data_IF_537057832677
#
_entry.id   IF_537057832677
#
_cell.length_a   1.000
_cell.length_b   1.000
_cell.length_c   1.000
_cell.angle_alpha   90.00
_cell.angle_beta   90.00
_cell.angle_gamma   90.00
#
_symmetry.space_group_name_H-M   'P 1'
#
loop_
_entity.id
_entity.type
_entity.pdbx_description
1 polymer ?
#
# COMPACT_ATOMS: atom_id res chain seq x y z
N UNK A 1 28.70 -32.41 -46.18
CA UNK A 1 30.43 -31.85 -46.73
C UNK A 1 30.06 -30.82 -47.28
N UNK A 2 30.28 -29.29 -47.14
CA UNK A 2 31.33 -28.80 -46.47
C UNK A 2 30.63 -28.58 -45.27
N UNK A 3 31.30 -27.40 -44.28
CA UNK A 3 31.55 -26.74 -43.15
C UNK A 3 32.50 -25.37 -43.48
N UNK A 4 32.12 -24.57 -42.90
CA UNK A 4 33.58 -23.08 -42.11
C UNK A 4 33.22 -21.86 -43.12
N UNK A 5 33.31 -20.78 -42.24
CA UNK A 5 33.74 -20.07 -41.99
C UNK A 5 33.10 -18.60 -41.44
N UNK A 6 33.33 -18.16 -39.71
CA UNK A 6 33.91 -17.70 -39.28
C UNK A 6 33.64 -16.46 -38.78
N UNK A 7 33.48 -15.93 -38.15
CA UNK A 7 34.10 -14.68 -37.37
C UNK A 7 33.55 -12.88 -38.06
N UNK A 8 33.53 -11.99 -37.37
CA UNK A 8 33.82 -11.92 -35.87
C UNK A 8 32.85 -9.82 -35.69
N UNK A 9 32.70 -9.37 -34.81
CA UNK A 9 32.25 -8.72 -34.34
C UNK A 9 31.68 -7.21 -34.82
N UNK A 10 30.35 -6.76 -34.30
CA UNK A 10 30.37 -4.98 -34.17
C UNK A 10 29.19 -4.57 -33.39
N UNK A 11 29.91 -3.57 -31.89
CA UNK A 11 29.13 -3.12 -31.04
C UNK A 11 27.86 -2.59 -31.47
N UNK A 12 27.18 -2.17 -30.94
CA UNK A 12 25.99 -1.05 -31.03
C UNK A 12 25.53 -1.09 -29.19
N UNK A 13 25.96 -0.03 -28.74
CA UNK A 13 25.54 0.64 -27.42
C UNK A 13 24.28 0.75 -27.25
N UNK A 14 23.54 0.49 -27.22
CA UNK A 14 21.93 0.72 -26.66
C UNK A 14 22.01 0.69 -25.09
N UNK A 15 22.22 2.08 -24.98
CA UNK A 15 22.33 3.05 -23.70
C UNK A 15 20.59 2.84 -23.51
N UNK A 16 20.12 1.86 -22.27
CA UNK A 16 18.83 1.54 -22.20
C UNK A 16 18.63 2.75 -21.06
N UNK A 17 18.51 4.66 -21.19
CA UNK A 17 17.78 5.02 -20.31
C UNK A 17 17.25 4.09 -19.12
N UNK A 18 17.67 4.11 -17.76
CA UNK A 18 17.47 4.52 -16.91
C UNK A 18 16.26 5.53 -16.53
N UNK A 19 15.35 5.38 -17.01
CA UNK A 19 14.05 6.04 -16.49
C UNK A 19 13.87 5.77 -15.24
N UNK A 20 14.33 7.04 -13.80
CA UNK A 20 13.79 6.42 -12.54
C UNK A 20 12.42 7.31 -12.46
N UNK A 21 11.53 5.76 -12.89
CA UNK A 21 9.77 6.34 -12.28
C UNK A 21 10.36 6.63 -11.05
N UNK A 22 10.39 7.53 -10.27
CA UNK A 22 10.04 8.12 -9.06
C UNK A 22 8.30 7.60 -8.81
N UNK A 23 8.22 6.42 -8.98
CA UNK A 23 6.80 5.84 -8.63
C UNK A 23 6.45 6.17 -7.19
N UNK A 24 5.38 7.54 -7.55
CA UNK A 24 4.63 7.99 -6.15
C UNK A 24 3.85 6.80 -5.74
N UNK A 25 4.05 5.93 -5.23
CA UNK A 25 3.50 4.56 -4.75
C UNK A 25 2.29 5.04 -4.23
N UNK A 26 1.21 5.22 -5.31
CA UNK A 26 -0.45 5.11 -4.47
C UNK A 26 -0.29 4.13 -3.74
N UNK A 27 -0.27 4.13 -2.41
CA UNK A 27 -1.02 3.15 -1.31
C UNK A 27 -2.54 2.75 -1.95
N UNK A 28 -2.37 1.81 -2.00
CA UNK A 28 -4.41 1.12 -2.47
C UNK A 28 -5.02 1.06 -1.06
N UNK A 29 -5.77 1.71 -0.98
CA UNK A 29 -6.74 1.65 0.38
C UNK A 29 -6.82 0.29 0.79
N UNK A 30 -6.28 -0.48 2.24
CA UNK A 30 -6.30 -1.39 2.51
C UNK A 30 -7.63 -1.39 3.44
N UNK A 31 -8.73 -1.88 2.90
CA UNK A 31 -10.07 -2.03 4.03
C UNK A 31 -10.20 -2.52 5.06
N UNK A 32 -10.10 -2.88 6.04
CA UNK A 32 -10.18 -4.14 7.37
C UNK A 32 -11.07 -4.81 7.48
N UNK A 33 -11.29 -5.86 7.33
CA UNK A 33 -12.43 -6.69 7.53
C UNK A 33 -13.16 -6.85 8.42
N UNK A 34 -14.38 -7.35 8.28
CA UNK A 34 -15.13 -7.07 9.41
C UNK A 34 -15.05 -7.53 11.01
N UNK A 35 -14.56 -8.98 10.58
CA UNK A 35 -13.89 -9.50 11.81
C UNK A 35 -12.69 -9.08 12.33
N UNK A 36 -11.72 -8.93 11.59
CA UNK A 36 -10.29 -7.89 12.01
C UNK A 36 -11.37 -6.96 12.69
N UNK A 37 -11.91 -5.82 12.60
CA UNK A 37 -12.69 -4.88 13.38
C UNK A 37 -13.39 -4.87 14.69
N UNK A 38 -13.78 -6.37 14.38
CA UNK A 38 -14.98 -6.75 15.97
C UNK A 38 -13.84 -7.03 16.75
N UNK A 39 -12.82 -7.49 16.39
CA UNK A 39 -11.85 -8.33 17.35
C UNK A 39 -10.99 -6.70 18.12
N UNK A 40 -11.02 -5.51 17.82
CA UNK A 40 -10.37 -4.95 18.06
C UNK A 40 -11.26 -3.86 19.43
N UNK A 41 -10.72 -4.30 20.58
CA UNK A 41 -10.90 -3.96 21.89
C UNK A 41 -10.76 -2.52 22.27
N UNK A 42 -9.52 -1.62 21.49
CA UNK A 42 -9.03 -0.76 22.37
C UNK A 42 -9.41 0.59 20.83
N UNK A 43 -9.90 1.73 21.52
CA UNK A 43 -10.03 3.03 20.42
C UNK A 43 -8.47 2.98 19.77
N UNK A 44 -7.49 3.60 20.25
CA UNK A 44 -6.27 3.35 20.24
C UNK A 44 -5.50 2.42 18.80
N UNK A 45 -6.03 1.32 18.87
CA UNK A 45 -5.95 -0.30 17.95
C UNK A 45 -7.10 0.28 16.63
N UNK A 46 -7.87 0.54 17.13
CA UNK A 46 -8.68 0.64 15.83
C UNK A 46 -8.10 2.09 15.27
N UNK A 47 -7.95 3.04 15.93
CA UNK A 47 -7.67 4.38 15.23
C UNK A 47 -5.83 3.66 14.35
N UNK A 48 -5.38 2.84 14.86
CA UNK A 48 -4.06 2.78 14.34
C UNK A 48 -4.27 2.02 13.00
N UNK A 49 -4.74 1.14 13.40
CA UNK A 49 -5.69 0.16 11.61
C UNK A 49 -6.28 0.62 10.75
N UNK A 50 -7.04 1.41 11.08
CA UNK A 50 -7.78 2.96 10.06
C UNK A 50 -6.77 4.14 9.65
N UNK A 51 -5.61 4.01 10.13
CA UNK A 51 -4.53 5.30 9.75
C UNK A 51 -4.02 4.00 8.65
N UNK A 52 -3.30 3.25 8.82
CA UNK A 52 -3.03 2.33 8.25
C UNK A 52 -3.80 1.93 6.86
N UNK A 53 -5.09 2.01 6.39
CA UNK A 53 -5.93 1.53 5.63
C UNK A 53 -6.10 2.44 4.34
N UNK A 54 -5.36 3.63 4.84
CA UNK A 54 -5.40 5.04 3.90
C UNK A 54 -6.97 4.91 3.33
N UNK A 55 -7.84 5.46 4.22
CA UNK A 55 -8.91 5.35 4.16
C UNK A 55 -9.70 6.91 3.64
N UNK A 56 -8.31 8.22 3.09
CA UNK A 56 -8.65 9.74 4.00
C UNK A 56 -9.27 9.99 4.94
N UNK A 57 -9.39 9.49 6.13
CA UNK A 57 -10.05 9.98 7.53
C UNK A 57 -8.89 11.12 7.83
N UNK A 58 -9.44 11.92 8.41
CA UNK A 58 -8.98 13.02 9.08
C UNK A 58 -8.57 13.30 10.56
N UNK A 59 -7.29 13.45 11.08
CA UNK A 59 -7.01 13.78 12.66
C UNK A 59 -8.52 14.21 13.27
N UNK A 60 -9.31 14.94 12.61
CA UNK A 60 -10.52 15.16 13.65
C UNK A 60 -11.90 13.72 13.27
N UNK A 61 -11.65 12.89 12.41
CA UNK A 61 -12.37 11.48 12.66
C UNK A 61 -11.91 11.10 13.49
N UNK A 62 -10.52 10.87 13.66
CA UNK A 62 -9.71 9.95 14.82
C UNK A 62 -10.19 10.47 16.12
N UNK A 63 -10.07 12.14 16.28
CA UNK A 63 -10.48 12.44 17.35
C UNK A 63 -11.94 12.71 17.70
N UNK A 64 -12.75 12.40 17.22
CA UNK A 64 -14.18 11.54 17.07
C UNK A 64 -14.30 10.19 18.04
N UNK A 65 -13.44 9.74 17.35
CA UNK A 65 -13.34 8.20 17.72
C UNK A 65 -12.98 7.99 19.01
N UNK A 66 -11.43 8.71 19.15
CA UNK A 66 -11.15 8.93 20.81
C UNK A 66 -11.77 9.60 21.64
N UNK A 67 -12.55 10.69 21.39
CA UNK A 67 -14.09 11.34 22.44
C UNK A 67 -14.76 10.53 22.93
N UNK A 68 -15.62 9.31 21.80
CA UNK A 68 -16.35 8.37 22.44
C UNK A 68 -15.78 7.03 22.81
N UNK A 69 -14.57 7.06 22.92
CA UNK A 69 -14.01 5.72 23.11
C UNK A 69 -14.41 4.72 21.96
N UNK A 70 -14.52 5.18 21.03
CA UNK A 70 -15.19 3.88 19.86
C UNK A 70 -14.11 2.94 19.85
N UNK A 71 -15.14 1.55 20.03
CA UNK A 71 -13.91 0.30 19.63
C UNK A 71 -14.74 -0.63 18.40
N UNK A 72 -14.09 -1.32 17.71
CA UNK A 72 -14.20 -1.51 16.40
C UNK A 72 -15.62 -2.40 16.50
N UNK A 73 -16.37 -3.26 17.55
CA UNK A 73 -17.49 -3.62 17.10
C UNK A 73 -18.20 -2.65 16.96
N UNK A 74 -18.28 -1.08 18.24
CA UNK A 74 -19.14 -0.34 17.59
C UNK A 74 -18.90 0.78 16.36
N UNK A 75 -17.92 0.69 16.36
CA UNK A 75 -17.45 1.33 14.72
C UNK A 75 -18.37 0.46 13.98
N UNK A 76 -18.66 -0.55 13.64
CA UNK A 76 -19.15 -1.88 13.00
C UNK A 76 -20.72 -1.06 13.04
N UNK A 77 -21.20 -0.33 13.59
CA UNK A 77 -22.65 -0.08 13.77
C UNK A 77 -22.93 1.38 13.58
N UNK A 78 -21.96 1.85 13.43
CA UNK A 78 -22.13 3.36 13.13
C UNK A 78 -22.59 3.09 11.30
#
# INVERSE_FOLDING_TARGET
MENYSKQEDTETETKNHETIISSSQTFLPSIPSIEELENISKTSDLIHRLKESNLGLTDDDFDVLKYHKIIGRTFLLL
#
